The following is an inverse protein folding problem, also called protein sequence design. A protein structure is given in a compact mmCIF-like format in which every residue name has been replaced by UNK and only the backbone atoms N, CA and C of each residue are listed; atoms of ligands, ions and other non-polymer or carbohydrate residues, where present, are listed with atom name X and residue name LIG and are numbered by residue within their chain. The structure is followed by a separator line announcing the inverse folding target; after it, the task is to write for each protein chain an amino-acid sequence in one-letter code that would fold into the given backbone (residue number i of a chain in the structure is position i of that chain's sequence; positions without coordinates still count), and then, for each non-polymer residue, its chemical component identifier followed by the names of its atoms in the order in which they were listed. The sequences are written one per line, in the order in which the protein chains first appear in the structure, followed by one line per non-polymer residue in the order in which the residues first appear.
data_IF_528688791454
#
_entry.id   IF_528688791454
#
_cell.length_a   1.000
_cell.length_b   1.000
_cell.length_c   1.000
_cell.angle_alpha   90.00
_cell.angle_beta   90.00
_cell.angle_gamma   90.00
#
_symmetry.space_group_name_H-M   'P 1'
#
loop_
_entity.id
_entity.type
_entity.pdbx_description
1 polymer ?
#
# COMPACT_ATOMS: atom_id res chain seq x y z
N UNK A 1 2.88 0.63 16.98
CA UNK A 1 3.24 -0.81 17.54
C UNK A 1 3.59 -0.93 15.72
N UNK A 2 2.20 -1.04 14.70
CA UNK A 2 2.95 -1.68 13.32
C UNK A 2 4.41 -0.76 12.82
N UNK A 3 4.10 0.23 12.91
CA UNK A 3 5.48 1.09 12.44
C UNK A 3 6.91 0.31 13.25
N UNK A 4 6.83 0.17 14.51
CA UNK A 4 7.50 -0.38 14.72
C UNK A 4 8.28 -1.81 14.33
N UNK A 5 6.94 -2.69 13.59
CA UNK A 5 7.96 -3.57 13.58
C UNK A 5 8.31 -3.62 12.17
N UNK A 6 7.89 -2.81 11.53
CA UNK A 6 8.28 -2.33 10.09
C UNK A 6 9.44 -1.42 9.90
N UNK A 7 9.67 -0.28 10.95
CA UNK A 7 11.09 0.11 10.60
C UNK A 7 11.93 0.12 11.92
N UNK A 8 11.52 -0.94 12.71
CA UNK A 8 12.84 -1.52 13.40
C UNK A 8 13.23 -0.49 15.08
N UNK A 9 12.72 0.58 14.89
CA UNK A 9 13.27 1.37 15.57
C UNK A 9 12.50 2.87 15.75
N UNK A 10 11.64 3.16 16.95
CA UNK A 10 11.29 4.91 16.92
C UNK A 10 12.67 5.47 16.90
N UNK A 11 12.93 6.42 16.02
CA UNK A 11 14.50 7.60 15.84
C UNK A 11 14.19 7.65 17.46
N UNK A 12 15.43 7.40 17.95
CA UNK A 12 16.17 7.72 19.37
C UNK A 12 15.55 9.07 19.69
N UNK A 13 15.15 9.11 21.01
CA UNK A 13 13.92 10.31 21.37
C UNK A 13 12.59 10.78 20.81
N UNK A 14 11.90 9.85 20.20
CA UNK A 14 10.15 9.92 20.08
C UNK A 14 9.44 9.62 20.81
N UNK A 15 9.44 10.08 21.65
CA UNK A 15 8.45 9.66 23.08
C UNK A 15 6.86 10.08 22.82
N UNK A 16 6.16 10.06 21.95
CA UNK A 16 5.16 9.98 20.93
C UNK A 16 4.61 9.92 19.36
N UNK A 17 3.44 9.54 19.20
CA UNK A 17 2.91 9.17 17.91
C UNK A 17 3.09 10.34 17.44
N UNK A 18 3.92 10.59 16.43
CA UNK A 18 3.89 11.16 15.38
C UNK A 18 3.11 11.16 14.19
N UNK A 19 1.97 10.44 14.19
CA UNK A 19 0.71 10.54 13.40
C UNK A 19 -0.21 11.18 13.79
N UNK A 20 -0.57 10.71 15.42
CA UNK A 20 -1.63 10.90 16.14
C UNK A 20 -0.96 13.19 16.83
N UNK A 21 -0.39 13.23 17.22
CA UNK A 21 0.24 14.64 16.86
C UNK A 21 0.25 15.49 15.54
N UNK A 22 0.22 14.82 14.57
CA UNK A 22 -0.18 15.63 13.18
C UNK A 22 -1.37 15.65 12.93
N UNK A 23 -2.40 14.80 13.14
CA UNK A 23 -3.55 15.19 13.32
C UNK A 23 -4.21 15.96 14.53
N UNK A 24 -3.96 16.09 15.53
CA UNK A 24 -4.42 16.74 16.56
C UNK A 24 -4.08 18.11 16.10
N UNK A 25 -2.98 18.45 15.60
CA UNK A 25 -2.33 19.88 15.25
C UNK A 25 -2.86 20.38 14.33
N UNK A 26 -3.76 19.33 13.12
CA UNK A 26 -4.42 19.83 12.18
C UNK A 26 -6.11 20.24 12.38
N UNK A 27 -6.25 19.35 13.58
CA UNK A 27 -7.97 19.42 14.05
C UNK A 27 -7.64 20.60 14.84
N UNK A 28 -6.61 21.27 15.36
CA UNK A 28 -6.86 22.29 16.61
C UNK A 28 -6.93 23.73 15.38
N UNK A 29 -6.40 23.54 14.12
CA UNK A 29 -6.40 24.56 13.25
C UNK A 29 -7.33 24.53 12.78
N UNK A 30 -8.62 24.05 12.60
CA UNK A 30 -9.74 23.22 11.84
C UNK A 30 -9.06 23.11 10.31
N UNK A 31 -8.30 22.37 9.93
CA UNK A 31 -7.84 21.36 8.89
C UNK A 31 -7.71 20.11 8.90
N UNK A 32 -7.83 19.35 7.88
CA UNK A 32 -7.87 17.96 7.37
C UNK A 32 -6.94 17.35 7.20
N UNK A 33 -6.73 16.85 8.10
CA UNK A 33 -5.48 15.37 7.81
C UNK A 33 -5.49 14.64 7.06
N UNK A 34 -5.12 14.39 5.88
CA UNK A 34 -5.41 13.08 5.29
C UNK A 34 -3.74 11.96 5.13
N UNK A 35 -3.98 10.85 5.50
CA UNK A 35 -3.00 9.99 5.23
C UNK A 35 -2.57 9.63 3.78
N UNK A 36 -1.21 9.98 2.86
CA UNK A 36 -0.81 9.49 1.90
C UNK A 36 -0.41 7.89 2.01
N UNK A 37 -0.76 7.09 1.20
CA UNK A 37 -0.16 5.78 1.52
C UNK A 37 0.50 5.20 -0.46
N UNK A 38 1.49 4.28 -0.35
CA UNK A 38 1.66 3.92 -1.47
C UNK A 38 1.77 2.57 -1.34
N UNK A 39 0.92 1.61 -1.83
CA UNK A 39 -0.38 0.45 -1.40
C UNK A 39 1.06 -0.72 -1.54
N UNK A 40 1.66 -0.92 -2.55
CA UNK A 40 2.22 -1.70 -2.92
C UNK A 40 4.18 -1.49 -3.28
N UNK A 41 4.42 -0.92 -2.39
CA UNK A 41 6.16 0.03 -2.45
C UNK A 41 6.29 -0.44 -0.97
N UNK A 42 7.49 -1.07 -1.42
CA UNK A 42 8.58 -2.68 0.01
C UNK A 42 9.47 -1.27 0.53
N UNK A 43 9.99 -0.95 -0.56
CA UNK A 43 11.70 -0.17 -0.67
C UNK A 43 12.52 -1.28 -1.22
N UNK A 44 13.89 -1.37 -0.49
CA UNK A 44 15.02 -1.61 -1.35
C UNK A 44 15.01 -3.07 -0.84
N UNK A 45 15.64 -4.15 -1.62
CA UNK A 45 16.21 -5.47 -1.35
C UNK A 45 17.33 -5.28 -0.01
N UNK A 46 18.03 -4.34 -0.11
CA UNK A 46 19.39 -4.26 0.90
C UNK A 46 18.47 -3.68 2.70
N UNK A 47 17.48 -3.06 2.36
CA UNK A 47 16.33 -2.68 3.56
C UNK A 47 15.63 -3.36 4.36
N UNK A 48 15.47 -4.13 3.39
CA UNK A 48 14.59 -5.68 3.98
C UNK A 48 15.34 -6.40 4.56
N UNK A 49 16.89 -6.74 4.20
CA UNK A 49 17.85 -8.04 4.92
C UNK A 49 18.38 -7.30 5.60
N UNK A 50 18.70 -5.97 5.95
CA UNK A 50 18.95 -4.77 6.79
C UNK A 50 17.92 -5.43 8.49
N UNK A 51 16.59 -5.13 7.68
CA UNK A 51 15.55 -5.62 8.79
C UNK A 51 15.39 -6.62 9.10
N UNK A 52 15.46 -7.72 8.03
CA UNK A 52 15.48 -8.95 8.62
C UNK A 52 16.60 -9.32 9.47
N UNK A 53 17.29 -8.86 9.38
CA UNK A 53 19.04 -9.13 10.40
C UNK A 53 18.65 -8.57 11.82
N UNK A 54 17.71 -7.83 11.81
CA UNK A 54 17.91 -7.22 12.79
C UNK A 54 16.18 -7.38 13.65
N UNK A 55 15.54 -8.53 13.83
CA UNK A 55 14.51 -9.30 14.22
C UNK A 55 13.31 -8.37 13.39
N UNK A 56 13.12 -7.89 12.42
CA UNK A 56 11.96 -6.95 12.04
C UNK A 56 11.52 -7.95 10.61
N UNK A 57 10.43 -7.95 11.67
CA UNK A 57 9.34 -8.56 10.42
C UNK A 57 8.84 -8.07 8.89
N UNK A 58 10.20 -7.67 7.97
CA UNK A 58 9.26 -7.36 7.07
C UNK A 58 8.99 -8.21 5.88
N UNK A 59 7.42 -7.26 5.37
CA UNK A 59 6.64 -8.24 4.56
C UNK A 59 7.39 -9.43 3.57
N UNK A 60 8.45 -8.81 2.89
CA UNK A 60 9.19 -9.30 1.90
C UNK A 60 9.99 -10.81 2.58
N UNK A 61 9.65 -11.04 3.61
CA UNK A 61 10.38 -11.78 4.47
C UNK A 61 9.15 -12.98 5.08
N UNK A 62 8.58 -12.66 5.45
CA UNK A 62 7.13 -13.19 6.43
C UNK A 62 5.75 -13.83 4.94
N UNK A 63 5.87 -13.17 4.25
CA UNK A 63 4.96 -13.38 2.81
C UNK A 63 5.69 -13.10 1.72
N UNK A 64 6.85 -14.02 1.19
CA UNK A 64 7.58 -13.71 0.47
C UNK A 64 6.62 -13.97 -1.19
N UNK A 65 5.67 -15.08 -1.17
CA UNK A 65 4.71 -15.37 -2.24
C UNK A 65 3.54 -14.03 -2.33
N UNK A 66 3.87 -13.16 -1.71
CA UNK A 66 3.17 -11.77 -2.07
C UNK A 66 4.14 -10.68 -2.50
N UNK A 67 5.31 -10.94 -2.93
CA UNK A 67 5.94 -9.66 -3.47
C UNK A 67 6.83 -10.32 -4.55
N UNK A 68 6.73 -9.15 -5.43
CA UNK A 68 8.38 -9.04 -6.33
C UNK A 68 8.92 -7.93 -6.25
N UNK A 69 10.14 -8.99 -6.78
CA UNK A 69 11.39 -7.21 -7.31
C UNK A 69 11.46 -7.18 -8.65
N UNK A 70 11.60 -5.56 -8.39
CA UNK A 70 12.10 -5.01 -9.74
C UNK A 70 12.91 -4.03 -9.86
N UNK A 71 13.96 -3.97 -10.41
CA UNK A 71 14.95 -2.73 -10.58
C UNK A 71 15.68 -2.48 -8.93
N UNK A 72 15.99 -4.25 -8.58
CA UNK A 72 16.52 -3.85 -6.78
C UNK A 72 15.51 -2.86 -6.06
N UNK A 73 14.55 -2.98 -6.27
CA UNK A 73 13.24 -2.40 -5.52
C UNK A 73 11.94 -3.77 -5.29
N UNK A 74 11.68 -3.79 -4.07
CA UNK A 74 10.60 -4.56 -3.52
C UNK A 74 9.63 -4.09 -3.41
N UNK A 75 8.47 -4.77 -3.96
CA UNK A 75 6.87 -4.47 -4.26
C UNK A 75 6.18 -5.82 -3.87
N UNK A 76 4.87 -5.04 -3.37
CA UNK A 76 3.35 -6.26 -3.19
C UNK A 76 3.33 -6.81 -4.92
N UNK A 77 2.82 -7.81 -5.26
CA UNK A 77 2.51 -8.41 -6.35
C UNK A 77 0.77 -7.89 -6.36
N UNK A 78 0.62 -6.91 -6.98
CA UNK A 78 -1.20 -6.63 -7.27
C UNK A 78 -1.67 -7.39 -7.87
N UNK A 79 -1.25 -8.32 -8.59
CA UNK A 79 -1.74 -9.77 -9.59
C UNK A 79 -1.89 -11.01 -8.41
N UNK A 80 -1.54 -10.84 -7.62
CA UNK A 80 -1.60 -11.76 -6.26
C UNK A 80 -2.97 -11.42 -5.46
N UNK A 81 -4.96 -12.15 -5.31
CA UNK A 81 -5.23 -11.95 -4.80
C UNK A 81 -5.16 -11.77 -2.63
N UNK A 82 -3.72 -12.51 -2.54
CA UNK A 82 -3.63 -12.30 -0.94
C UNK A 82 -3.02 -10.83 -0.35
N UNK A 83 -2.11 -10.08 -1.94
CA UNK A 83 -1.59 -9.09 -1.46
C UNK A 83 -2.83 -7.98 -1.04
N UNK A 84 -4.11 -7.81 -2.05
CA UNK A 84 -5.24 -6.97 -1.57
C UNK A 84 -5.98 -7.67 -0.19
N UNK A 85 -5.61 -8.86 0.74
CA UNK A 85 -6.25 -9.32 2.01
C UNK A 85 -5.33 -8.70 2.55
N UNK A 86 -3.89 -8.90 2.69
CA UNK A 86 -2.91 -8.72 3.20
C UNK A 86 -3.05 -6.78 3.51
N UNK A 87 -3.37 -6.56 2.66
CA UNK A 87 -3.05 -4.51 2.45
C UNK A 87 -4.80 -4.04 2.83
N UNK A 88 -5.43 -4.59 2.48
CA UNK A 88 -7.01 -4.24 3.45
C UNK A 88 -6.93 -3.98 4.99
N UNK A 89 -5.98 -5.92 5.28
CA UNK A 89 -6.11 -5.72 6.57
C UNK A 89 -5.35 -4.65 7.57
N UNK A 90 -4.15 -4.52 6.92
CA UNK A 90 -3.05 -3.15 7.10
C UNK A 90 -3.57 -1.92 7.40
N UNK A 91 -4.61 -1.92 6.36
CA UNK A 91 -5.06 -0.13 6.24
C UNK A 91 -6.68 -0.13 7.07
N UNK A 92 -6.75 -1.49 7.53
CA UNK A 92 -8.23 -1.55 8.06
C UNK A 92 -7.52 -0.92 9.78
N UNK A 93 -6.39 -1.39 9.73
CA UNK A 93 -5.68 -1.38 11.53
C UNK A 93 -5.91 0.08 11.71
N UNK A 94 -5.18 1.11 10.40
CA UNK A 94 -4.59 2.60 10.27
C UNK A 94 -6.14 3.52 10.87
N UNK A 95 -6.94 3.19 9.94
CA UNK A 95 -8.72 3.93 9.89
C UNK A 95 -9.08 3.46 11.36
N UNK A 96 -9.01 2.11 12.10
CA UNK A 96 -9.80 1.98 13.45
C UNK A 96 -8.59 2.98 14.20
N UNK A 97 -6.76 2.87 13.99
CA UNK A 97 -6.48 3.75 15.12
C UNK A 97 -6.20 4.87 14.89
N UNK A 98 -6.44 6.28 13.77
CA UNK A 98 -6.27 7.05 13.93
C UNK A 98 -7.12 8.09 13.12
N UNK A 99 -7.80 9.18 13.67
CA UNK A 99 -8.59 9.90 13.21
C UNK A 99 -8.46 10.49 12.28
N UNK A 100 -8.02 9.99 10.58
CA UNK A 100 -7.89 10.60 9.90
C UNK A 100 -9.19 11.47 9.11
N UNK A 101 -8.96 12.67 8.47
CA UNK A 101 -10.22 12.84 7.37
C UNK A 101 -10.24 11.84 5.98
N UNK A 102 -9.35 11.62 5.43
CA UNK A 102 -9.53 10.79 4.03
C UNK A 102 -7.89 9.75 4.71
N UNK A 103 -7.74 9.13 3.19
CA UNK A 103 -6.37 8.69 2.84
C UNK A 103 -6.41 8.53 1.12
N UNK A 104 -5.79 8.94 0.88
CA UNK A 104 -4.94 9.19 -0.32
C UNK A 104 -4.10 7.68 -0.95
N UNK A 105 -4.39 7.74 -2.32
CA UNK A 105 -3.18 6.84 -2.98
C UNK A 105 -2.12 7.18 -3.62
N UNK A 106 -0.75 7.23 -3.20
CA UNK A 106 -0.03 7.49 -4.83
C UNK A 106 0.78 6.43 -5.00
N UNK A 107 1.23 6.48 -6.03
CA UNK A 107 1.85 4.99 -7.02
C UNK A 107 0.83 3.84 -7.01
N UNK A 108 -0.47 3.85 -6.72
CA UNK A 108 -1.39 2.45 -6.78
C UNK A 108 -1.31 2.18 -8.06
N UNK A 109 -0.34 1.41 -8.41
CA UNK A 109 -0.39 1.13 -10.40
C UNK A 109 0.96 0.41 -10.10
N UNK A 110 0.91 -0.31 -11.51
CA UNK A 110 2.08 -1.60 -11.66
C UNK A 110 3.08 -0.13 -11.84
N UNK A 111 4.46 -0.06 -11.23
CA UNK A 111 6.08 0.52 -11.93
C UNK A 111 6.46 0.35 -12.46
N UNK A 112 6.24 -0.47 -13.31
CA UNK A 112 7.13 -1.35 -14.40
C UNK A 112 6.37 -2.39 -15.29
N UNK A 113 7.77 -2.82 -16.04
CA UNK A 113 7.17 -4.59 -16.12
C UNK A 113 7.72 -5.31 -15.16
N UNK A 114 6.69 -5.79 -14.31
CA UNK A 114 7.21 -6.41 -13.32
C UNK A 114 7.42 -8.01 -14.10
N UNK A 115 8.28 -8.92 -13.07
CA UNK A 115 7.77 -10.24 -13.92
C UNK A 115 6.40 -10.99 -12.91
N UNK A 116 5.58 -10.94 -13.35
CA UNK A 116 4.01 -11.70 -12.72
C UNK A 116 3.75 -12.56 -13.39
N UNK A 117 4.52 -12.81 -14.42
CA UNK A 117 4.23 -14.19 -15.19
C UNK A 117 3.13 -15.23 -14.80
N UNK A 118 3.75 -15.89 -13.25
CA UNK A 118 2.73 -16.73 -12.71
C UNK A 118 1.62 -16.24 -12.18
N UNK A 119 1.67 -15.03 -11.54
CA UNK A 119 0.34 -14.38 -11.04
C UNK A 119 -0.71 -14.18 -12.08
N UNK A 120 -0.10 -13.52 -13.57
CA UNK A 120 -1.23 -13.76 -14.63
C UNK A 120 -1.69 -15.11 -14.93
N UNK A 121 -0.89 -16.09 -14.82
CA UNK A 121 -1.04 -17.65 -15.22
C UNK A 121 -2.45 -18.21 -14.29
N UNK A 122 -2.09 -17.75 -12.92
CA UNK A 122 -2.40 -18.41 -11.93
C UNK A 122 -4.05 -17.49 -11.42
N UNK A 123 -4.10 -16.44 -11.94
CA UNK A 123 -5.03 -15.49 -11.05
C UNK A 123 -6.21 -14.63 -12.10
N UNK A 124 -6.16 -15.26 -13.34
CA UNK A 124 -6.82 -14.88 -14.38
C UNK A 124 -7.78 -15.85 -14.85
N UNK A 125 -9.13 -16.00 -14.35
CA UNK A 125 -10.09 -16.95 -14.82
C UNK A 125 -10.61 -16.60 -15.75
N UNK A 126 -10.62 -14.89 -16.00
CA UNK A 126 -11.56 -14.22 -17.38
C UNK A 126 -10.77 -14.59 -18.76
N UNK A 127 -9.21 -14.82 -18.43
CA UNK A 127 -8.90 -15.01 -19.76
C UNK A 127 -8.60 -13.49 -20.45
N UNK A 128 -8.01 -12.24 -19.58
CA UNK A 128 -7.95 -11.10 -19.92
C UNK A 128 -6.38 -10.57 -20.52
N UNK A 129 -6.27 -9.80 -21.91
CA UNK A 129 -5.29 -9.44 -22.10
C UNK A 129 -4.25 -9.00 -20.65
N UNK A 130 -2.82 -9.53 -20.45
CA UNK A 130 -2.27 -9.15 -19.51
C UNK A 130 -2.06 -7.62 -18.71
N UNK A 131 -2.67 -6.32 -20.17
CA UNK A 131 -2.86 -4.81 -19.51
C UNK A 131 -4.31 -4.97 -19.22
N UNK A 132 -5.14 -5.34 -19.43
CA UNK A 132 -6.49 -5.84 -18.87
C UNK A 132 -6.43 -5.97 -17.73
N UNK A 133 -5.85 -7.03 -17.34
CA UNK A 133 -6.15 -8.27 -15.94
C UNK A 133 -4.96 -7.06 -15.31
N UNK A 134 -3.62 -6.53 -15.60
CA UNK A 134 -3.33 -5.62 -14.46
C UNK A 134 -4.52 -4.42 -13.99
N UNK A 135 -5.33 -3.91 -15.31
CA UNK A 135 -5.94 -2.57 -14.53
C UNK A 135 -6.82 -3.57 -13.70
N UNK A 136 -7.53 -4.35 -13.75
CA UNK A 136 -8.73 -5.25 -13.04
C UNK A 136 -7.98 -5.48 -12.16
N UNK A 137 -6.85 -5.57 -11.69
CA UNK A 137 -6.41 -6.07 -10.44
C UNK A 137 -6.10 -4.85 -9.57
N UNK A 138 -5.78 -3.59 -9.91
CA UNK A 138 -5.79 -1.99 -9.54
C UNK A 138 -7.36 -1.84 -9.04
N UNK A 139 -8.18 -1.85 -10.18
CA UNK A 139 -9.54 -1.70 -9.85
C UNK A 139 -10.41 -2.23 -8.80
N UNK A 140 -9.82 -3.77 -8.96
CA UNK A 140 -10.58 -4.56 -7.50
C UNK A 140 -9.85 -4.04 -6.06
N UNK A 141 -8.60 -3.77 -5.99
CA UNK A 141 -8.12 -3.14 -4.78
C UNK A 141 -8.88 -1.78 -4.42
N UNK A 142 -8.53 -1.22 -5.34
CA UNK A 142 -9.32 0.51 -4.71
C UNK A 142 -10.08 0.02 -4.61
N UNK A 143 -11.41 -0.58 -5.20
CA UNK A 143 -12.89 -1.15 -4.44
C UNK A 143 -13.22 -1.65 -3.50
N UNK A 144 -12.41 -2.33 -2.86
CA UNK A 144 -12.26 -3.36 -1.71
C UNK A 144 -11.72 -2.40 -0.57
N UNK A 145 -10.65 -1.93 -0.80
CA UNK A 145 -10.33 -0.71 -0.34
C UNK A 145 -11.84 0.16 0.52
N UNK A 146 -12.36 0.53 -0.53
CA UNK A 146 -13.08 2.21 -0.51
C UNK A 146 -14.37 1.06 0.29
N UNK A 147 -14.65 0.04 0.19
CA UNK A 147 -15.75 -0.90 0.92
C UNK A 147 -15.21 -1.10 2.29
N UNK A 148 -14.18 -1.10 2.31
CA UNK A 148 -13.48 -1.36 3.82
C UNK A 148 -13.23 0.06 4.57
N UNK A 149 -13.33 1.04 3.47
CA UNK A 149 -13.02 2.51 4.51
C UNK A 149 -14.84 2.55 4.66
N UNK A 150 -15.54 2.24 4.38
CA UNK A 150 -17.02 2.69 4.38
C UNK A 150 -17.40 1.94 5.95
N UNK A 151 -17.28 0.82 5.79
CA UNK A 151 -17.37 -0.43 7.29
C UNK A 151 -16.83 0.49 7.95
N UNK A 152 -15.54 0.72 8.55
CA UNK A 152 -14.87 0.87 9.47
C UNK A 152 -15.50 2.33 9.77
N UNK A 153 -15.21 3.49 9.00
CA UNK A 153 -15.88 4.85 9.02
C UNK A 153 -16.22 5.65 7.86
N UNK A 154 -17.70 5.71 7.51
CA UNK A 154 -18.32 6.42 6.62
C UNK A 154 -17.57 7.53 6.41
N UNK A 155 -17.17 8.30 6.98
CA UNK A 155 -16.72 9.99 7.07
C UNK A 155 -14.95 10.49 6.40
N UNK A 156 -14.63 9.32 6.68
CA UNK A 156 -13.05 9.12 6.16
C UNK A 156 -13.27 9.07 4.05
N UNK A 157 -13.00 9.99 3.78
CA UNK A 157 -12.43 10.00 2.08
C UNK A 157 -11.33 9.37 1.75
N UNK A 158 -12.00 9.07 0.53
CA UNK A 158 -10.70 8.18 -0.05
C UNK A 158 -10.62 9.01 -1.33
N UNK A 159 -9.02 9.00 -2.02
CA UNK A 159 -8.98 10.36 -2.80
C UNK A 159 -7.57 8.94 -3.75
N UNK A 160 -7.26 9.56 -4.57
CA UNK A 160 -6.15 9.35 -5.53
C UNK A 160 -5.56 10.24 -6.28
N UNK A 161 -3.92 10.47 -6.50
CA UNK A 161 -3.35 10.71 -7.26
C UNK A 161 -3.05 9.92 -8.52
N UNK A 162 -3.71 10.04 -9.71
CA UNK A 162 -3.50 9.30 -10.90
C UNK A 162 -2.13 10.14 -11.77
N UNK A 163 -1.45 9.26 -12.87
CA UNK A 163 -0.92 10.33 -13.42
C UNK A 163 -1.99 10.96 -14.57
N UNK A 164 -1.39 12.08 -13.94
CA UNK A 164 -2.19 13.06 -15.14
C UNK A 164 -2.32 13.00 -16.67
N UNK A 165 -2.02 12.11 -17.27
CA UNK A 165 -2.01 11.32 -18.49
C UNK A 165 -3.40 10.62 -18.68
N UNK A 166 -4.51 11.57 -19.59
CA UNK A 166 -5.65 10.58 -19.70
C UNK A 166 -5.67 9.33 -20.71
N UNK A 167 -4.72 9.61 -22.04
CA UNK A 167 -4.11 8.39 -22.87
C UNK A 167 -2.85 8.18 -22.76
N UNK A 168 -2.07 7.07 -22.33
CA UNK A 168 -0.85 6.92 -22.16
C UNK A 168 -0.18 6.34 -23.34
N UNK A 169 0.26 7.31 -24.12
CA UNK A 169 1.06 6.55 -25.46
C UNK A 169 2.12 6.28 -25.33
N UNK A 170 2.69 5.67 -24.40
CA UNK A 170 4.21 4.92 -24.21
C UNK A 170 4.11 3.68 -22.61
N UNK A 171 2.80 3.31 -23.00
CA UNK A 171 2.67 2.14 -22.15
C UNK A 171 3.40 1.85 -20.56
N UNK A 172 2.87 2.71 -19.53
CA UNK A 172 2.59 2.58 -18.62
C UNK A 172 1.96 1.73 -18.04
#
# INVERSE_FOLDING_TARGET
PAMREITGSYTSGLTYDVAQYVIDECHKRNMECHATILPYRLGSATRANYYNQNGIKHPYVTNPELCLTYNNQLYFDPGNPGTNEYLINLYRELIRNYNFDGVSFDYCRYVGDYDDADSYSKYNPQNLSKDDWRRNNINTFIAEFYDMVQEENPHVKVGAAPVGTYKNPSGF
#
